data_IF_656544964044
#
_entry.id   IF_656544964044
#
_cell.length_a   1.000
_cell.length_b   1.000
_cell.length_c   1.000
_cell.angle_alpha   90.00
_cell.angle_beta   90.00
_cell.angle_gamma   90.00
#
_symmetry.space_group_name_H-M   'P 1'
#
loop_
_entity.id
_entity.type
_entity.pdbx_description
1 polymer ?
#
# COMPACT_ATOMS: atom_id res chain seq x y z
N UNK A 1 41.06 21.96 -10.97
CA UNK A 1 40.77 20.96 -10.22
C UNK A 1 39.88 20.80 -9.62
N UNK A 2 39.27 20.23 -10.17
CA UNK A 2 37.67 20.29 -9.86
C UNK A 2 37.28 19.03 -8.77
N UNK A 3 36.80 19.82 -7.90
CA UNK A 3 36.83 19.00 -6.29
C UNK A 3 35.66 18.48 -5.51
N UNK A 4 35.04 17.30 -6.50
CA UNK A 4 33.48 16.67 -6.48
C UNK A 4 33.03 16.21 -4.72
N UNK A 5 32.24 16.69 -4.65
CA UNK A 5 31.37 16.51 -3.20
C UNK A 5 29.63 15.91 -3.64
N UNK A 6 29.96 14.78 -3.00
CA UNK A 6 28.46 13.88 -3.18
C UNK A 6 27.61 14.46 -2.12
N UNK A 7 26.22 14.54 -2.83
CA UNK A 7 25.15 15.02 -2.04
C UNK A 7 24.38 13.79 -2.39
N UNK A 8 24.11 12.87 -0.91
CA UNK A 8 23.92 11.08 -1.60
C UNK A 8 21.75 11.51 -1.13
N UNK A 9 21.77 11.29 -2.81
CA UNK A 9 20.41 11.26 -2.66
C UNK A 9 19.83 9.56 -2.72
N UNK A 10 19.66 9.09 -1.90
CA UNK A 10 19.02 7.80 -1.72
C UNK A 10 17.81 7.63 -1.90
N UNK A 11 18.12 6.97 -3.29
CA UNK A 11 16.42 6.68 -3.85
C UNK A 11 15.99 5.44 -3.10
N UNK A 12 14.55 5.70 -2.40
CA UNK A 12 14.09 4.45 -1.71
C UNK A 12 12.94 3.46 -2.64
N UNK A 13 12.76 2.05 -2.73
CA UNK A 13 11.83 1.68 -3.37
C UNK A 13 10.89 1.13 -2.78
N UNK A 14 9.73 1.00 -2.68
CA UNK A 14 8.59 0.28 -2.15
C UNK A 14 7.84 -0.78 -2.92
N UNK A 15 7.89 -2.04 -2.42
CA UNK A 15 7.13 -2.90 -3.23
C UNK A 15 5.99 -3.57 -2.26
N UNK A 16 5.18 -3.67 -2.73
CA UNK A 16 3.67 -3.87 -1.75
C UNK A 16 2.90 -5.15 -2.63
N UNK A 17 3.32 -6.11 -1.77
CA UNK A 17 2.99 -7.96 -2.76
C UNK A 17 1.32 -7.82 -1.64
N UNK A 18 0.31 -7.99 -2.16
CA UNK A 18 -0.67 -8.32 -1.62
C UNK A 18 -1.75 -9.35 -1.89
N UNK A 19 -2.10 -9.57 -1.50
CA UNK A 19 -3.62 -10.36 -1.41
C UNK A 19 -5.31 -10.31 -0.89
N UNK A 20 -5.94 -9.71 -1.54
CA UNK A 20 -6.89 -9.36 -1.09
C UNK A 20 -8.38 -10.34 -1.29
N UNK A 21 -8.80 -10.92 -0.05
CA UNK A 21 -9.93 -11.60 -0.46
C UNK A 21 -10.78 -12.01 0.16
N UNK A 22 -12.36 -12.01 -0.07
CA UNK A 22 -13.53 -11.85 0.57
C UNK A 22 -14.07 -13.41 0.81
N UNK A 23 -14.89 -14.07 1.57
CA UNK A 23 -15.73 -15.45 2.01
C UNK A 23 -16.50 -15.56 2.70
N UNK A 24 -16.78 -15.83 2.46
CA UNK A 24 -18.82 -16.87 3.15
C UNK A 24 -18.01 -17.42 4.22
N UNK A 25 -18.16 -16.68 5.45
CA UNK A 25 -18.49 -17.05 6.54
C UNK A 25 -19.53 -18.05 7.55
N UNK A 26 -20.51 -17.76 6.58
CA UNK A 26 -22.60 -18.41 7.11
C UNK A 26 -23.10 -18.62 6.00
N UNK A 27 -23.83 -19.59 6.11
CA UNK A 27 -24.43 -20.19 4.77
C UNK A 27 -25.29 -18.79 3.87
N UNK A 28 -25.85 -18.06 4.72
CA UNK A 28 -26.75 -16.74 4.19
C UNK A 28 -25.57 -15.94 3.65
N UNK A 29 -24.64 -16.29 3.56
CA UNK A 29 -23.91 -14.81 3.05
C UNK A 29 -24.10 -14.68 1.25
N UNK A 30 -24.00 -13.69 1.51
CA UNK A 30 -24.11 -12.86 -0.37
C UNK A 30 -23.60 -13.85 -1.75
N UNK A 31 -22.09 -13.46 -1.03
CA UNK A 31 -21.31 -14.69 -1.90
C UNK A 31 -20.83 -16.05 -1.10
N UNK A 32 -21.81 -17.18 -2.25
CA UNK A 32 -21.35 -18.45 -2.08
C UNK A 32 -20.23 -18.82 -2.13
N UNK A 33 -18.84 -18.11 -2.67
CA UNK A 33 -17.79 -19.05 -2.49
C UNK A 33 -16.86 -17.65 -2.16
N UNK A 34 -15.54 -18.28 -2.43
CA UNK A 34 -14.43 -17.37 -1.58
C UNK A 34 -13.94 -16.55 -3.20
N UNK A 35 -13.42 -15.46 -3.23
CA UNK A 35 -12.88 -14.73 -4.02
C UNK A 35 -11.81 -14.03 -3.92
N UNK A 36 -10.60 -13.81 -4.84
CA UNK A 36 -9.51 -12.98 -4.55
C UNK A 36 -8.82 -12.40 -5.69
N UNK A 37 -8.21 -11.33 -4.91
CA UNK A 37 -7.41 -10.81 -5.89
C UNK A 37 -5.90 -10.61 -5.48
N UNK A 38 -5.01 -10.27 -6.27
CA UNK A 38 -3.15 -10.12 -5.67
C UNK A 38 -2.86 -9.04 -6.75
N UNK A 39 -2.05 -8.78 -6.18
CA UNK A 39 -0.95 -7.81 -7.08
C UNK A 39 0.45 -7.32 -6.38
N UNK A 40 0.70 -6.31 -6.97
CA UNK A 40 2.56 -5.96 -6.44
C UNK A 40 2.08 -4.39 -7.06
N UNK A 41 2.34 -3.51 -5.84
CA UNK A 41 2.13 -2.22 -6.09
C UNK A 41 3.92 -1.72 -6.37
N UNK A 42 4.80 -1.29 -7.01
CA UNK A 42 5.48 -0.83 -7.25
C UNK A 42 5.82 0.94 -6.91
N UNK A 43 6.67 1.39 -6.32
CA UNK A 43 6.64 3.12 -6.05
C UNK A 43 8.07 3.54 -5.69
N UNK A 44 8.78 4.83 -6.37
CA UNK A 44 10.17 5.50 -6.06
C UNK A 44 9.44 6.30 -5.38
N UNK A 45 10.51 6.82 -4.05
CA UNK A 45 10.48 7.84 -3.50
C UNK A 45 10.45 9.13 -4.21
N UNK A 46 11.00 9.35 -5.82
CA UNK A 46 10.86 10.19 -6.51
C UNK A 46 9.77 10.30 -7.44
N UNK A 47 9.05 8.79 -7.47
CA UNK A 47 7.37 9.27 -8.23
C UNK A 47 6.51 10.45 -7.56
N UNK A 48 6.87 10.79 -6.25
CA UNK A 48 6.33 12.25 -5.74
C UNK A 48 7.31 13.17 -6.73
N UNK A 49 6.01 13.91 -7.54
CA UNK A 49 6.58 14.89 -8.41
C UNK A 49 7.03 16.31 -7.57
N UNK A 50 7.75 16.47 -8.59
CA UNK A 50 8.70 17.60 -7.93
C UNK A 50 7.52 19.34 -7.45
N UNK A 51 7.78 19.07 -6.00
CA UNK A 51 7.69 20.43 -5.89
C UNK A 51 6.22 20.71 -4.18
N UNK A 52 5.81 19.19 -4.07
CA UNK A 52 4.94 19.46 -3.03
C UNK A 52 5.76 19.12 -1.71
N UNK A 53 5.73 20.14 -0.95
CA UNK A 53 6.45 20.38 0.35
C UNK A 53 4.96 19.58 1.18
N UNK A 54 4.57 19.31 1.46
CA UNK A 54 3.83 18.25 2.33
C UNK A 54 2.76 17.02 1.65
N UNK A 55 3.13 15.93 2.33
CA UNK A 55 2.44 14.79 2.69
C UNK A 55 1.78 14.15 0.82
N UNK A 56 2.21 14.24 -0.32
CA UNK A 56 1.98 14.13 -1.30
C UNK A 56 1.82 12.30 -1.20
N UNK A 57 0.72 11.57 -0.74
CA UNK A 57 0.45 10.04 -1.05
C UNK A 57 -0.13 9.99 -2.30
N UNK A 58 0.55 8.84 -3.06
CA UNK A 58 0.52 7.97 -3.74
C UNK A 58 -0.69 6.73 -3.74
N UNK A 59 -1.66 7.02 -3.94
CA UNK A 59 -2.93 5.99 -3.66
C UNK A 59 -2.87 5.06 -4.92
N UNK A 60 -3.00 3.93 -4.72
CA UNK A 60 -3.25 2.53 -5.00
C UNK A 60 -4.96 2.09 -4.85
N UNK A 61 -5.43 1.41 -6.06
CA UNK A 61 -6.74 0.62 -5.99
C UNK A 61 -6.16 -0.66 -5.94
N UNK A 62 -6.36 -1.78 -5.06
CA UNK A 62 -6.22 -2.83 -5.16
C UNK A 62 -7.43 -3.78 -5.30
N UNK A 63 -8.71 -3.01 -5.49
CA UNK A 63 -9.57 -3.80 -6.47
C UNK A 63 -11.17 -3.80 -5.23
N UNK A 64 -11.81 -4.19 -5.90
CA UNK A 64 -13.25 -4.46 -5.72
C UNK A 64 -13.62 -5.91 -5.46
N UNK A 65 -14.96 -6.52 -4.80
CA UNK A 65 -15.68 -7.14 -4.86
C UNK A 65 -16.59 -7.51 -5.98
N UNK A 66 -16.56 -8.58 -7.03
CA UNK A 66 -17.00 -8.81 -8.13
C UNK A 66 -18.22 -9.43 -7.21
N UNK A 67 -19.81 -9.48 -7.96
CA UNK A 67 -21.05 -10.64 -7.02
C UNK A 67 -21.14 -10.31 -5.71
N UNK A 68 -20.97 -8.61 -4.88
CA UNK A 68 -21.32 -7.78 -3.92
C UNK A 68 -22.08 -6.82 -4.29
N UNK A 69 -23.40 -6.80 -4.52
CA UNK A 69 -23.93 -5.61 -4.72
C UNK A 69 -24.08 -5.32 -3.28
N UNK A 70 -24.43 -3.36 -3.53
CA UNK A 70 -23.87 -2.39 -4.41
C UNK A 70 -22.15 -2.67 -4.89
N UNK A 71 -21.88 -2.04 -6.00
CA UNK A 71 -20.47 -2.45 -6.30
C UNK A 71 -19.88 -1.23 -5.36
N UNK A 72 -18.86 -1.85 -5.47
CA UNK A 72 -18.01 -1.19 -4.18
C UNK A 72 -18.26 -1.06 -2.55
N UNK A 73 -19.09 -2.20 -2.90
CA UNK A 73 -19.58 -2.95 -1.32
C UNK A 73 -18.38 -3.53 -0.38
N UNK A 74 -17.67 -4.44 -0.98
CA UNK A 74 -16.05 -4.22 -0.46
C UNK A 74 -15.04 -4.31 -1.29
N UNK A 75 -13.82 -3.67 -0.66
CA UNK A 75 -12.59 -3.06 -1.84
C UNK A 75 -11.56 -2.88 -0.82
N UNK A 76 -10.36 -2.65 -1.20
CA UNK A 76 -8.95 -2.16 -0.57
C UNK A 76 -8.36 -1.18 -1.56
N UNK A 77 -7.83 -0.39 -0.29
CA UNK A 77 -6.88 0.39 -0.98
C UNK A 77 -5.18 0.74 -0.77
N UNK A 78 -4.56 0.64 -1.01
CA UNK A 78 -3.25 1.36 -0.21
C UNK A 78 -2.61 2.57 -0.75
N UNK A 79 -2.32 3.27 -0.05
CA UNK A 79 -1.63 5.05 -0.17
C UNK A 79 0.00 5.03 0.69
N UNK A 80 0.74 5.43 -0.47
CA UNK A 80 2.32 5.61 -0.04
C UNK A 80 2.68 6.99 0.44
N UNK A 81 3.02 7.22 1.31
CA UNK A 81 3.43 8.31 1.71
C UNK A 81 5.35 9.04 1.93
N UNK A 82 5.52 9.78 1.38
CA UNK A 82 6.93 10.51 1.65
C UNK A 82 6.71 11.81 2.56
N UNK A 83 7.89 11.51 3.63
CA UNK A 83 7.85 12.99 4.31
C UNK A 83 8.95 13.58 3.86
N UNK A 84 9.10 14.91 4.68
CA UNK A 84 9.78 15.73 4.15
C UNK A 84 11.55 15.27 4.60
N UNK A 85 11.66 14.30 5.44
CA UNK A 85 12.64 13.35 5.84
C UNK A 85 12.83 12.08 5.26
N UNK A 86 12.46 12.15 4.23
CA UNK A 86 12.15 10.70 3.04
C UNK A 86 11.62 9.88 3.98
N UNK A 87 11.70 9.68 4.86
CA UNK A 87 10.58 8.16 5.78
C UNK A 87 9.74 7.89 4.58
N UNK A 88 9.31 6.93 4.19
CA UNK A 88 8.11 6.17 3.64
C UNK A 88 7.15 5.45 4.79
N UNK A 89 6.15 5.45 4.31
CA UNK A 89 4.85 5.26 5.25
C UNK A 89 3.92 4.33 4.11
N UNK A 90 3.43 3.30 4.38
CA UNK A 90 2.49 2.47 3.59
C UNK A 90 1.11 2.92 4.34
N UNK A 91 -0.24 2.97 4.27
CA UNK A 91 -1.59 3.27 5.22
C UNK A 91 -1.77 2.26 3.83
N UNK A 92 -2.57 1.18 4.84
CA UNK A 92 -3.24 0.12 3.92
C UNK A 92 -4.68 -0.06 4.36
N UNK A 93 -5.59 -0.14 3.87
CA UNK A 93 -7.32 -0.08 4.19
C UNK A 93 -8.01 -1.29 3.39
N UNK A 94 -8.64 -1.20 4.20
CA UNK A 94 -10.06 -2.57 3.27
C UNK A 94 -11.74 -1.98 4.03
N UNK A 95 -12.36 -1.88 3.40
CA UNK A 95 -13.95 -1.81 3.49
C UNK A 95 -14.93 -2.88 3.44
N UNK A 96 -15.80 -3.35 4.05
CA UNK A 96 -17.03 -4.24 3.42
C UNK A 96 -18.06 -3.59 4.11
N UNK A 97 -18.92 -3.15 3.46
CA UNK A 97 -20.15 -2.73 3.89
C UNK A 97 -20.07 -1.12 4.75
N UNK A 98 -20.67 -0.89 5.71
CA UNK A 98 -20.43 -0.02 6.81
C UNK A 98 -18.90 -0.52 7.59
N UNK A 99 -18.25 -1.38 7.41
CA UNK A 99 -16.75 -1.64 8.05
C UNK A 99 -15.91 -1.22 7.56
N UNK A 100 -14.50 -0.65 8.26
CA UNK A 100 -13.43 -0.01 7.80
C UNK A 100 -12.26 -0.52 8.72
N UNK A 101 -11.15 -1.11 8.12
CA UNK A 101 -9.99 -1.61 8.54
C UNK A 101 -8.85 -0.81 8.13
N UNK A 102 -7.91 0.13 8.77
CA UNK A 102 -6.64 0.46 8.12
C UNK A 102 -5.96 0.26 9.17
N UNK A 103 -4.77 0.52 8.65
CA UNK A 103 -2.89 0.27 9.27
C UNK A 103 -2.25 0.64 8.50
N UNK A 104 -1.82 1.91 9.26
CA UNK A 104 -0.25 2.57 8.55
C UNK A 104 1.03 1.85 9.21
N UNK A 105 2.14 1.57 8.48
CA UNK A 105 2.95 1.52 8.80
C UNK A 105 4.09 1.97 8.25
N UNK A 106 4.98 2.70 9.38
CA UNK A 106 6.29 2.73 8.96
C UNK A 106 7.17 2.38 8.39
N UNK A 107 7.66 2.27 6.84
CA UNK A 107 8.18 1.29 5.74
C UNK A 107 9.97 2.15 6.08
N UNK A 108 10.49 1.91 6.88
CA UNK A 108 12.04 2.34 6.87
C UNK A 108 12.71 1.07 6.27
N UNK A 109 14.09 1.71 5.89
CA UNK A 109 14.43 1.09 4.11
C UNK A 109 15.44 -0.20 4.29
N UNK A 110 15.20 -1.27 3.52
CA UNK A 110 15.71 -2.49 4.04
C UNK A 110 15.21 -3.41 4.71
N UNK A 111 13.69 -3.01 4.62
CA UNK A 111 13.01 -4.00 5.72
C UNK A 111 12.17 -5.00 4.65
N UNK A 112 11.65 -5.69 5.41
CA UNK A 112 10.18 -6.52 5.04
C UNK A 112 9.13 -6.55 6.31
N UNK A 113 8.24 -6.13 6.17
CA UNK A 113 7.35 -5.91 7.13
C UNK A 113 5.96 -6.70 6.15
N UNK A 114 5.44 -7.55 7.19
CA UNK A 114 4.75 -8.72 6.55
C UNK A 114 2.92 -7.98 7.45
N UNK A 115 1.80 -7.96 6.53
CA UNK A 115 0.40 -6.76 7.31
C UNK A 115 -0.97 -7.99 6.55
N UNK A 116 -1.07 -7.95 7.92
CA UNK A 116 -2.92 -8.35 7.90
C UNK A 116 -4.30 -7.24 8.48
N UNK A 117 -4.87 -7.38 7.51
CA UNK A 117 -6.20 -6.19 8.44
C UNK A 117 -7.21 -7.15 7.64
N UNK A 118 -8.12 -7.64 8.99
CA UNK A 118 -9.44 -8.42 8.53
C UNK A 118 -10.68 -7.46 8.81
N UNK A 119 -11.86 -7.70 8.05
CA UNK A 119 -13.11 -7.28 8.86
C UNK A 119 -13.58 -8.83 8.98
N UNK A 120 -13.95 -9.12 9.89
CA UNK A 120 -14.61 -10.89 10.32
C UNK A 120 -16.03 -10.58 9.96
N UNK A 121 -16.79 -9.51 9.95
CA UNK A 121 -18.19 -9.43 9.60
C UNK A 121 -19.01 -8.19 9.09
N UNK A 122 -19.17 -8.50 7.63
CA UNK A 122 -19.69 -7.41 7.35
C UNK A 122 -21.15 -6.56 7.34
N UNK A 123 -21.04 -5.98 8.44
CA UNK A 123 -22.23 -5.40 8.34
C UNK A 123 -23.50 -5.66 8.30
N UNK A 124 -24.51 -5.11 8.21
CA UNK A 124 -26.18 -5.70 7.21
C UNK A 124 -25.47 -5.99 6.42
N UNK A 125 -25.12 -4.98 5.48
CA UNK A 125 -25.14 -5.02 3.75
C UNK A 125 -24.51 -6.17 2.70
N UNK A 126 -23.43 -7.05 3.98
CA UNK A 126 -22.20 -7.77 3.72
C UNK A 126 -22.49 -9.07 4.84
N UNK A 127 -23.64 -8.94 5.32
CA UNK A 127 -23.74 -10.08 6.61
C UNK A 127 -23.21 -11.64 6.01
N UNK A 128 -22.59 -12.40 7.02
CA UNK A 128 -22.15 -13.67 6.79
C UNK A 128 -20.95 -13.59 5.65
N UNK A 129 -20.26 -12.73 5.28
CA UNK A 129 -18.87 -12.25 4.22
C UNK A 129 -17.98 -11.83 5.05
N UNK A 130 -16.94 -11.99 5.28
CA UNK A 130 -15.71 -11.68 5.61
C UNK A 130 -14.54 -11.13 4.85
N UNK A 131 -13.76 -9.98 5.22
CA UNK A 131 -12.75 -9.31 4.17
C UNK A 131 -11.78 -9.17 4.56
N UNK A 132 -10.26 -10.14 4.41
CA UNK A 132 -8.96 -10.31 4.48
C UNK A 132 -8.35 -9.47 3.33
N UNK A 133 -7.49 -8.20 4.19
CA UNK A 133 -5.96 -8.14 3.27
C UNK A 133 -4.68 -8.56 3.80
N UNK A 134 -4.34 -9.04 3.02
CA UNK A 134 -2.73 -9.63 3.67
C UNK A 134 -1.27 -9.59 2.51
N UNK A 135 -0.05 -9.34 2.95
CA UNK A 135 0.86 -9.20 2.52
C UNK A 135 2.46 -8.81 3.04
N UNK A 136 2.80 -8.57 2.24
CA UNK A 136 4.18 -7.87 2.52
C UNK A 136 4.85 -6.51 2.20
N UNK A 137 5.09 -5.50 2.99
CA UNK A 137 5.94 -4.51 2.37
C UNK A 137 7.25 -4.77 2.27
N UNK A 138 8.15 -4.51 1.10
CA UNK A 138 9.97 -4.39 0.89
C UNK A 138 9.75 -3.49 1.13
N UNK A 139 11.15 -3.11 0.96
CA UNK A 139 11.59 -1.72 1.10
C UNK A 139 13.37 -2.02 0.83
N UNK A 140 13.53 -0.88 -0.10
CA UNK A 140 15.05 -1.38 -0.62
C UNK A 140 15.56 0.28 -0.52
N UNK A 141 17.22 0.55 -0.51
CA UNK A 141 17.90 1.37 -0.36
C UNK A 141 18.29 1.03 -1.97
N UNK A 142 18.24 2.22 -2.77
CA UNK A 142 19.49 2.51 -3.69
C UNK A 142 20.42 3.69 -3.94
N UNK A 143 21.88 3.03 -3.73
CA UNK A 143 22.53 3.87 -4.10
C UNK A 143 22.65 4.56 -4.86
N UNK A 144 22.29 5.56 -4.95
CA UNK A 144 22.47 6.53 -5.86
C UNK A 144 24.19 7.38 -6.18
N UNK A 145 24.77 6.62 -7.21
CA UNK A 145 26.44 7.31 -7.68
C UNK A 145 26.08 8.54 -8.75
N UNK A 146 26.52 9.49 -7.68
CA UNK A 146 26.22 10.73 -8.89
C UNK A 146 27.74 11.46 -8.77
N UNK A 147 28.29 12.14 -9.85
CA UNK A 147 29.76 12.69 -10.09
C UNK A 147 29.07 14.00 -9.56
N UNK A 148 29.59 14.46 -8.80
CA UNK A 148 29.14 15.85 -8.94
C UNK A 148 30.59 16.88 -8.88
N UNK A 149 30.62 17.43 -10.57
CA UNK A 149 31.78 18.57 -10.73
C UNK A 149 31.92 19.42 -9.94
N UNK A 150 32.76 19.77 -8.86
CA UNK A 150 32.82 21.22 -8.30
C UNK A 150 33.99 21.71 -8.89
N UNK A 151 33.83 23.04 -9.66
CA UNK A 151 35.24 23.79 -10.17
C UNK A 151 35.56 24.40 -9.04
N UNK A 152 37.03 24.79 -8.96
CA UNK A 152 37.80 25.58 -8.20
C UNK A 152 38.32 26.83 -9.20
#
# INVERSE_FOLDING_TARGET
MTDFSFANLSRYFIEVEWVLTWFPIRDEAVINRPIMRNGTINHRSDDFGPGIGGGAGAVYWLGEAEGLPPAGLANGFAEIYGDLDHRLSVSLEIKLGGMRSSHRVAAPPGQRLPFMLNIAQGGQDADGTALTLFGTIVTSEQLGLRLVATER
#
